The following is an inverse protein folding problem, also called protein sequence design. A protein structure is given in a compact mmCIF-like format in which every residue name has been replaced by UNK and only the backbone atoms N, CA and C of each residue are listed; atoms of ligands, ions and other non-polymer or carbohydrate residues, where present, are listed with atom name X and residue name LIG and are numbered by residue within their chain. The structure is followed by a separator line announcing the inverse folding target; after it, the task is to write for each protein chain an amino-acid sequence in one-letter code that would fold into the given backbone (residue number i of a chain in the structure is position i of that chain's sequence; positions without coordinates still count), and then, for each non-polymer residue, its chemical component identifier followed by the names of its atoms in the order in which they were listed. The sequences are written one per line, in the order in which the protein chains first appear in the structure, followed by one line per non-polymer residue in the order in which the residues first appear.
data_IF_999150002741
#
_entry.id   IF_999150002741
#
_cell.length_a   1.000
_cell.length_b   1.000
_cell.length_c   1.000
_cell.angle_alpha   90.00
_cell.angle_beta   90.00
_cell.angle_gamma   90.00
#
_symmetry.space_group_name_H-M   'P 1'
#
loop_
_entity.id
_entity.type
_entity.pdbx_description
1 polymer ?
#
# COMPACT_ATOMS: atom_id res chain seq x y z
N UNK A 1 -36.74 21.87 -1.54
CA UNK A 1 -35.71 21.43 -1.84
C UNK A 1 -35.38 20.14 -0.48
N UNK A 2 -35.26 18.79 -0.98
CA UNK A 2 -34.93 17.73 -0.02
C UNK A 2 -33.85 17.01 -0.45
N UNK A 3 -32.91 17.28 0.68
CA UNK A 3 -32.29 16.73 0.77
C UNK A 3 -31.91 14.52 1.11
N UNK A 4 -31.89 14.03 0.18
CA UNK A 4 -32.04 12.61 0.06
C UNK A 4 -30.42 12.69 0.56
N UNK A 5 -30.31 12.43 2.14
CA UNK A 5 -28.91 11.27 3.07
C UNK A 5 -28.90 10.00 2.31
N UNK A 6 -28.27 10.05 1.26
CA UNK A 6 -27.74 8.22 0.92
C UNK A 6 -26.86 7.74 2.23
N UNK A 7 -27.56 7.31 2.70
CA UNK A 7 -26.36 6.03 3.83
C UNK A 7 -25.90 4.77 3.04
N UNK A 8 -24.82 5.37 3.06
CA UNK A 8 -23.46 4.39 2.13
C UNK A 8 -23.44 3.74 3.78
N UNK A 9 -23.68 1.98 3.07
CA UNK A 9 -23.43 1.16 4.30
C UNK A 9 -21.76 0.61 4.11
N UNK A 10 -21.16 0.60 5.22
CA UNK A 10 -19.54 0.17 5.09
C UNK A 10 -19.46 -1.48 4.54
N UNK A 11 -20.56 -1.97 4.52
CA UNK A 11 -19.97 -3.74 3.92
C UNK A 11 -19.91 -3.84 2.04
N UNK A 12 -20.58 -2.33 1.56
CA UNK A 12 -20.26 -2.20 0.11
C UNK A 12 -18.89 -1.72 -0.17
N UNK A 13 -18.28 -0.77 0.90
CA UNK A 13 -17.02 -0.54 0.55
C UNK A 13 -16.07 -1.29 0.08
N UNK A 14 -16.06 -2.26 1.28
CA UNK A 14 -14.92 -3.30 1.64
C UNK A 14 -14.97 -4.39 0.03
N UNK A 15 -16.21 -4.62 -0.27
CA UNK A 15 -16.31 -5.66 -1.10
C UNK A 15 -15.96 -4.98 -2.80
N UNK A 16 -16.15 -3.53 -2.77
CA UNK A 16 -15.96 -3.15 -4.25
C UNK A 16 -14.08 -2.86 -4.01
N UNK A 17 -13.88 -2.72 -2.99
CA UNK A 17 -12.37 -2.42 -2.80
C UNK A 17 -11.25 -4.01 -3.25
N UNK A 18 -12.06 -5.01 -2.47
CA UNK A 18 -11.52 -5.99 -3.00
C UNK A 18 -11.40 -6.55 -4.75
N UNK A 19 -13.04 -6.59 -4.66
CA UNK A 19 -13.04 -6.88 -6.45
C UNK A 19 -12.08 -6.08 -7.02
N UNK A 20 -12.24 -4.62 -6.86
CA UNK A 20 -11.58 -4.00 -7.72
C UNK A 20 -9.97 -4.18 -7.48
N UNK A 21 -9.91 -4.35 -6.50
CA UNK A 21 -8.13 -4.79 -6.54
C UNK A 21 -7.91 -6.28 -6.67
N UNK A 22 -8.61 -6.96 -6.77
CA UNK A 22 -9.03 -8.33 -7.76
C UNK A 22 -8.37 -8.49 -9.36
N UNK A 23 -9.42 -7.73 -9.97
CA UNK A 23 -8.71 -7.17 -11.19
C UNK A 23 -8.11 -6.09 -11.83
N UNK A 24 -7.48 -5.76 -10.60
CA UNK A 24 -6.44 -4.87 -10.84
C UNK A 24 -5.35 -5.47 -10.90
N UNK A 25 -5.01 -6.76 -10.64
CA UNK A 25 -3.88 -7.51 -10.16
C UNK A 25 -3.88 -8.73 -11.01
N UNK A 26 -5.17 -9.20 -11.79
CA UNK A 26 -5.47 -10.02 -12.83
C UNK A 26 -5.08 -9.02 -14.06
N UNK A 27 -4.93 -8.43 -14.39
CA UNK A 27 -4.62 -7.20 -15.52
C UNK A 27 -3.31 -6.79 -15.38
N UNK A 28 -2.79 -6.53 -14.58
CA UNK A 28 -1.31 -6.47 -13.94
C UNK A 28 -0.45 -7.90 -14.84
N UNK A 29 -1.68 -9.00 -14.01
CA UNK A 29 -0.41 -10.12 -13.95
C UNK A 29 -0.60 -10.72 -15.78
N UNK A 30 -1.43 -10.86 -16.60
CA UNK A 30 -2.06 -10.60 -17.71
C UNK A 30 -0.84 -9.76 -18.72
N UNK A 31 -0.60 -8.43 -18.32
CA UNK A 31 0.16 -7.13 -18.89
C UNK A 31 1.90 -7.95 -18.52
N UNK A 32 2.36 -8.39 -17.41
CA UNK A 32 3.62 -8.92 -16.77
C UNK A 32 3.75 -10.00 -17.65
N UNK A 33 2.76 -10.95 -18.04
CA UNK A 33 3.00 -12.40 -18.65
C UNK A 33 3.10 -11.92 -20.59
N UNK A 34 2.55 -10.89 -21.06
CA UNK A 34 3.08 -10.77 -22.64
C UNK A 34 4.16 -9.70 -22.61
N UNK A 35 4.48 -9.19 -21.35
CA UNK A 35 6.07 -8.29 -21.05
C UNK A 35 7.30 -9.52 -21.28
N UNK A 36 7.05 -10.60 -20.06
CA UNK A 36 7.88 -11.64 -20.28
C UNK A 36 8.06 -12.12 -21.60
N UNK A 37 7.20 -12.00 -21.86
CA UNK A 37 6.96 -13.45 -23.81
C UNK A 37 7.44 -12.27 -24.56
N UNK A 38 7.42 -10.90 -24.53
CA UNK A 38 8.16 -9.91 -25.55
C UNK A 38 9.54 -9.76 -25.18
N UNK A 39 9.89 -10.17 -23.77
CA UNK A 39 11.78 -9.98 -23.50
C UNK A 39 12.42 -11.25 -23.85
N UNK A 40 11.59 -12.33 -23.37
CA UNK A 40 12.05 -13.89 -24.16
C UNK A 40 11.95 -13.61 -25.35
N UNK A 41 11.27 -13.40 -26.52
CA UNK A 41 11.89 -12.86 -27.85
C UNK A 41 12.97 -12.26 -28.21
N UNK A 42 13.36 -11.47 -27.12
CA UNK A 42 14.66 -10.75 -28.11
C UNK A 42 15.75 -11.93 -27.64
N UNK A 43 15.95 -13.11 -28.35
CA UNK A 43 17.00 -13.99 -28.29
C UNK A 43 17.55 -13.78 -29.38
N UNK A 44 19.04 -13.32 -29.42
CA UNK A 44 19.55 -12.45 -30.45
C UNK A 44 19.37 -12.99 -31.78
N UNK A 45 19.28 -12.39 -32.81
CA UNK A 45 19.57 -12.39 -34.49
C UNK A 45 20.66 -11.34 -34.45
N UNK A 46 21.78 -12.32 -34.89
CA UNK A 46 22.75 -11.03 -35.03
C UNK A 46 22.54 -10.35 -36.48
N UNK A 47 21.51 -9.03 -36.24
CA UNK A 47 21.44 -8.25 -37.52
C UNK A 47 22.72 -7.56 -38.23
N UNK A 48 22.78 -8.68 -39.21
CA UNK A 48 24.14 -8.25 -40.11
C UNK A 48 23.34 -7.12 -41.04
N UNK A 49 23.68 -5.61 -40.33
CA UNK A 49 23.45 -4.38 -40.85
C UNK A 49 24.47 -4.38 -41.90
N UNK A 50 23.57 -4.69 -43.31
CA UNK A 50 24.11 -4.27 -44.74
C UNK A 50 23.43 -2.65 -44.69
N UNK A 51 24.14 -2.31 -45.20
CA UNK A 51 23.93 -0.28 -44.40
C UNK A 51 23.08 -0.30 -46.41
N UNK A 52 21.78 -0.32 -46.22
CA UNK A 52 21.63 0.54 -47.97
C UNK A 52 22.38 2.05 -47.69
N UNK A 53 23.11 1.92 -48.36
CA UNK A 53 23.87 3.48 -48.90
C UNK A 53 22.63 4.21 -49.18
N UNK A 54 22.57 5.71 -48.72
CA UNK A 54 21.09 6.20 -48.89
C UNK A 54 19.91 5.81 -49.02
N UNK A 55 19.16 6.34 -48.19
CA UNK A 55 18.01 6.83 -47.73
C UNK A 55 17.72 7.80 -47.58
N UNK A 56 16.91 8.73 -48.06
CA UNK A 56 16.61 10.57 -48.13
C UNK A 56 15.94 10.44 -46.34
N UNK A 57 16.80 10.83 -45.79
CA UNK A 57 16.08 11.50 -43.89
C UNK A 57 15.07 12.58 -44.92
N UNK A 58 13.95 12.22 -44.23
CA UNK A 58 12.66 13.35 -44.99
C UNK A 58 11.90 12.63 -46.21
N UNK A 59 11.27 11.83 -45.68
CA UNK A 59 9.88 11.32 -46.37
C UNK A 59 9.01 10.35 -45.67
N UNK A 60 7.60 11.94 -45.38
CA UNK A 60 6.56 11.69 -44.61
C UNK A 60 5.82 10.57 -43.77
N UNK A 61 5.69 10.80 -42.21
CA UNK A 61 5.51 10.54 -41.47
C UNK A 61 4.34 10.85 -41.35
N UNK A 62 3.27 10.01 -41.83
CA UNK A 62 1.89 10.73 -42.13
C UNK A 62 1.22 10.88 -40.52
N UNK A 63 0.17 12.08 -41.01
CA UNK A 63 -0.22 13.19 -39.50
C UNK A 63 -0.97 11.41 -38.32
N UNK A 64 -1.63 10.63 -39.25
CA UNK A 64 -1.94 10.03 -38.46
C UNK A 64 -1.29 8.64 -37.57
N UNK A 65 -0.04 8.66 -37.98
CA UNK A 65 0.79 8.07 -36.69
C UNK A 65 0.89 8.88 -35.63
N UNK A 66 1.69 10.12 -36.01
CA UNK A 66 1.79 11.29 -34.64
C UNK A 66 -0.18 11.24 -33.55
N UNK A 67 -0.70 10.99 -34.21
CA UNK A 67 -2.15 10.90 -33.37
C UNK A 67 -2.25 9.29 -32.35
N UNK A 68 -2.17 8.25 -32.67
CA UNK A 68 -1.57 7.19 -32.27
C UNK A 68 -0.69 7.30 -31.34
N UNK A 69 0.46 7.25 -31.68
CA UNK A 69 1.63 7.40 -30.93
C UNK A 69 1.52 8.57 -29.33
N UNK A 70 1.26 9.92 -29.77
CA UNK A 70 1.22 10.53 -28.70
C UNK A 70 0.04 9.86 -27.34
N UNK A 71 -1.08 9.46 -28.05
CA UNK A 71 -2.35 8.73 -27.17
C UNK A 71 -1.18 7.59 -26.09
N UNK A 72 -0.79 6.77 -26.74
CA UNK A 72 0.05 5.60 -26.19
C UNK A 72 1.29 6.23 -25.36
N UNK A 73 2.05 6.82 -25.57
CA UNK A 73 3.10 7.83 -24.53
C UNK A 73 1.84 8.77 -23.60
N UNK A 74 1.16 9.34 -23.72
CA UNK A 74 0.04 10.04 -22.35
C UNK A 74 -0.29 8.82 -21.63
N UNK A 75 -0.56 7.58 -21.53
CA UNK A 75 -0.94 6.17 -21.15
C UNK A 75 0.15 5.69 -20.43
N UNK A 76 1.44 6.12 -20.61
CA UNK A 76 2.37 5.07 -20.61
C UNK A 76 2.79 6.02 -19.40
N UNK A 77 2.77 7.70 -19.66
CA UNK A 77 3.29 8.24 -19.05
C UNK A 77 2.79 8.24 -17.40
N UNK A 78 0.90 8.22 -17.77
CA UNK A 78 0.27 8.23 -16.66
C UNK A 78 0.29 7.16 -15.39
N UNK A 79 0.25 5.57 -15.99
CA UNK A 79 0.98 4.26 -15.54
C UNK A 79 2.07 4.32 -14.14
N UNK A 80 2.64 5.44 -14.92
CA UNK A 80 4.27 5.80 -14.31
C UNK A 80 3.98 6.24 -12.68
N UNK A 81 3.13 7.29 -12.87
CA UNK A 81 2.26 7.91 -11.63
C UNK A 81 2.08 7.17 -10.47
N UNK A 82 1.43 5.65 -10.89
CA UNK A 82 0.99 5.12 -10.22
C UNK A 82 1.43 4.13 -9.46
N UNK A 83 2.92 4.01 -9.74
CA UNK A 83 3.65 2.97 -8.50
C UNK A 83 4.32 4.76 -7.83
N UNK A 84 3.26 4.35 -6.75
CA UNK A 84 4.22 5.29 -5.23
C UNK A 84 4.05 4.12 -4.98
N UNK A 85 5.97 4.00 -4.29
CA UNK A 85 6.15 3.00 -3.55
C UNK A 85 5.20 2.63 -2.08
N UNK A 86 4.87 1.58 -2.00
CA UNK A 86 4.30 1.10 -0.23
C UNK A 86 5.70 1.19 0.34
N UNK A 87 6.08 2.92 1.05
CA UNK A 87 7.25 2.76 2.07
C UNK A 87 6.51 2.01 3.59
N UNK A 88 7.55 0.22 3.27
CA UNK A 88 7.14 0.34 4.22
C UNK A 88 8.12 0.28 5.19
N UNK A 89 7.27 1.17 5.86
CA UNK A 89 7.95 2.16 7.36
C UNK A 89 8.46 0.69 8.23
N UNK A 90 9.78 0.33 8.84
CA UNK A 90 9.82 -0.28 9.89
C UNK A 90 9.31 0.49 11.44
N UNK A 91 8.59 -0.15 11.96
CA UNK A 91 8.04 0.86 13.43
C UNK A 91 8.88 -0.23 14.27
N UNK A 92 9.79 0.79 15.01
CA UNK A 92 10.77 0.40 15.92
C UNK A 92 9.71 0.72 17.83
N UNK A 93 8.70 -0.01 17.82
CA UNK A 93 7.94 0.51 19.14
C UNK A 93 8.92 0.41 20.32
N UNK A 94 10.06 -0.11 20.45
CA UNK A 94 11.07 0.11 21.51
C UNK A 94 11.68 1.80 21.86
N UNK A 95 11.82 1.99 20.89
CA UNK A 95 12.08 3.76 20.39
C UNK A 95 11.03 4.72 20.29
N UNK A 96 9.30 4.29 19.97
CA UNK A 96 8.55 5.17 19.76
C UNK A 96 8.10 5.71 20.99
N UNK A 97 8.45 6.90 21.12
CA UNK A 97 7.36 7.70 22.40
C UNK A 97 6.04 7.67 22.36
N UNK A 98 5.23 7.72 23.66
CA UNK A 98 4.11 7.72 23.39
C UNK A 98 3.42 9.30 23.08
N UNK A 99 4.14 10.21 22.84
CA UNK A 99 3.74 10.83 21.83
C UNK A 99 3.57 10.96 20.36
N UNK A 100 4.44 10.12 19.92
CA UNK A 100 4.53 9.61 18.44
C UNK A 100 3.48 8.47 18.44
N UNK A 101 3.13 8.11 19.05
CA UNK A 101 1.73 7.08 19.35
C UNK A 101 0.78 7.36 18.88
N UNK A 102 0.29 8.53 19.87
CA UNK A 102 -0.93 8.97 19.67
C UNK A 102 -0.96 10.38 18.39
N UNK A 103 -0.57 10.83 18.06
CA UNK A 103 0.16 11.56 16.87
C UNK A 103 0.37 10.93 15.81
N UNK A 104 -0.01 9.02 15.75
CA UNK A 104 0.40 8.40 14.79
C UNK A 104 -0.65 7.89 13.41
N UNK A 105 -1.82 8.66 14.17
CA UNK A 105 -3.40 8.70 13.22
C UNK A 105 -3.96 6.78 13.92
N UNK A 106 -5.29 6.78 13.59
CA UNK A 106 -6.11 5.87 14.26
C UNK A 106 -5.53 4.50 13.37
N UNK A 107 -5.46 4.28 12.47
CA UNK A 107 -4.83 3.17 12.06
C UNK A 107 -4.02 2.22 12.64
N UNK A 108 -2.92 3.52 12.38
CA UNK A 108 -1.64 3.02 13.58
C UNK A 108 -1.88 2.60 14.77
N UNK A 109 -2.53 3.37 15.46
CA UNK A 109 -2.68 3.43 16.76
C UNK A 109 -3.81 1.78 16.75
N UNK A 110 -4.42 1.33 16.31
CA UNK A 110 -4.47 0.22 16.20
C UNK A 110 -4.26 -0.95 15.50
N UNK A 111 -2.96 -1.10 15.15
CA UNK A 111 -1.98 -1.82 14.79
C UNK A 111 -0.82 -1.88 16.09
N UNK A 112 -0.28 -1.09 16.61
CA UNK A 112 0.66 -0.90 17.27
C UNK A 112 -0.54 -1.70 18.73
N UNK A 113 -1.38 -0.96 19.03
CA UNK A 113 -2.51 -1.64 20.77
C UNK A 113 -2.41 -3.03 20.05
N UNK A 114 -3.26 -3.60 19.09
CA UNK A 114 -3.60 -5.15 18.84
C UNK A 114 -1.94 -5.93 18.55
N UNK A 115 -0.17 -5.51 17.84
CA UNK A 115 0.75 -5.65 18.40
C UNK A 115 0.97 -6.37 19.95
N UNK A 116 0.80 -4.92 20.80
CA UNK A 116 0.70 -4.83 22.36
C UNK A 116 0.07 -6.03 22.91
N UNK A 117 -1.21 -6.55 22.54
CA UNK A 117 -2.02 -7.44 22.97
C UNK A 117 -1.45 -8.72 23.16
N UNK A 118 -1.40 -9.09 21.70
CA UNK A 118 -0.68 -9.98 21.49
C UNK A 118 0.81 -10.80 22.11
N UNK A 119 1.74 -9.35 21.80
CA UNK A 119 3.03 -9.40 22.59
C UNK A 119 2.59 -9.71 24.49
N UNK A 120 2.34 -8.96 24.76
CA UNK A 120 2.39 -9.57 26.62
C UNK A 120 1.12 -10.77 26.53
N UNK A 121 0.77 -11.25 25.63
CA UNK A 121 -0.17 -12.59 25.81
C UNK A 121 0.74 -13.74 25.43
N UNK A 122 2.03 -13.67 24.62
CA UNK A 122 2.79 -14.48 24.17
C UNK A 122 2.98 -15.65 24.77
N UNK A 123 2.65 -15.98 25.99
CA UNK A 123 3.12 -17.45 26.86
C UNK A 123 1.79 -17.97 26.92
N UNK A 124 0.80 -17.19 26.62
CA UNK A 124 -0.65 -17.44 26.83
C UNK A 124 -1.16 -19.31 25.66
N UNK A 125 -1.37 -20.00 25.85
CA UNK A 125 -2.08 -20.99 25.00
C UNK A 125 -3.18 -20.92 24.22
N UNK A 126 -3.40 -19.62 24.47
CA UNK A 126 -5.41 -19.32 23.77
C UNK A 126 -4.55 -18.35 22.88
N UNK A 127 -6.10 -18.81 21.61
CA UNK A 127 -5.97 -17.80 20.26
C UNK A 127 -7.04 -17.07 20.45
N UNK A 128 -7.18 -16.24 21.94
CA UNK A 128 -8.61 -15.41 21.99
C UNK A 128 -8.15 -13.78 21.83
N UNK A 129 -8.78 -12.65 21.26
CA UNK A 129 -8.75 -11.73 22.11
C UNK A 129 -10.12 -11.49 22.61
N UNK A 130 -9.86 -10.62 23.27
CA UNK A 130 -10.79 -10.33 24.54
C UNK A 130 -11.08 -9.26 24.02
N UNK A 131 -12.56 -8.63 24.10
CA UNK A 131 -12.31 -7.47 22.99
C UNK A 131 -12.76 -6.74 24.63
N UNK A 132 -13.16 -6.81 25.37
CA UNK A 132 -13.63 -5.87 26.66
C UNK A 132 -12.45 -5.84 27.28
N UNK A 133 -10.88 -6.88 27.42
CA UNK A 133 -10.15 -6.53 28.31
C UNK A 133 -9.32 -5.86 27.58
N UNK A 134 -9.67 -5.72 25.79
CA UNK A 134 -8.63 -5.39 25.16
C UNK A 134 -9.01 -3.36 25.03
N UNK A 135 -10.79 -3.12 25.24
CA UNK A 135 -10.60 -2.47 24.79
C UNK A 135 -10.54 -1.40 26.20
N UNK A 136 -10.49 -1.83 27.70
CA UNK A 136 -9.99 -1.76 28.87
C UNK A 136 -8.64 -1.32 28.90
N UNK A 137 -8.01 -2.34 28.26
CA UNK A 137 -6.62 -1.92 28.41
C UNK A 137 -5.79 -0.63 27.35
N UNK A 138 -6.69 -0.83 26.37
CA UNK A 138 -6.05 0.60 25.58
C UNK A 138 -6.50 1.97 25.99
N UNK A 139 -7.75 1.87 26.79
CA UNK A 139 -8.19 3.23 27.14
C UNK A 139 -7.21 3.39 28.47
N UNK A 140 -6.10 2.72 28.91
CA UNK A 140 -5.70 2.49 30.37
C UNK A 140 -4.61 3.07 29.65
N UNK A 141 -3.59 2.55 28.62
CA UNK A 141 -2.45 2.45 27.64
C UNK A 141 -2.67 3.92 27.41
N UNK A 142 -3.80 4.36 26.45
CA UNK A 142 -3.54 5.98 26.04
C UNK A 142 -4.06 6.72 26.99
N UNK A 143 -4.50 6.54 27.89
CA UNK A 143 -4.50 7.79 28.93
C UNK A 143 -3.25 8.20 29.60
N UNK A 144 -2.37 6.65 30.12
CA UNK A 144 -1.11 7.02 30.40
C UNK A 144 -0.13 7.83 29.75
N UNK A 145 0.15 7.49 28.13
CA UNK A 145 0.92 7.70 27.35
C UNK A 145 0.49 9.56 27.02
N UNK A 146 -1.22 9.60 27.45
CA UNK A 146 -1.61 11.29 27.16
C UNK A 146 -0.71 11.85 28.46
N UNK A 147 -0.45 11.66 29.27
CA UNK A 147 -0.23 12.39 30.83
C UNK A 147 1.66 11.72 30.23
N UNK A 148 2.58 10.93 29.51
CA UNK A 148 3.56 11.23 30.06
C UNK A 148 3.90 10.59 28.22
N UNK A 149 3.72 11.96 27.22
CA UNK A 149 4.60 12.17 26.03
C UNK A 149 5.67 11.89 25.70
N UNK A 150 6.95 11.48 26.52
CA UNK A 150 8.35 11.38 26.16
C UNK A 150 8.88 9.90 26.94
N UNK A 151 7.74 9.00 27.46
CA UNK A 151 7.85 7.19 27.90
C UNK A 151 7.69 7.08 26.33
N UNK A 152 8.73 5.75 26.30
CA UNK A 152 8.79 4.92 24.96
C UNK A 152 7.43 3.93 25.33
N UNK A 153 6.13 3.10 24.68
CA UNK A 153 5.77 3.04 24.39
C UNK A 153 5.63 1.60 25.23
N UNK A 154 6.56 1.21 24.84
CA UNK A 154 7.16 -0.34 25.50
C UNK A 154 7.12 -0.09 26.84
N UNK A 155 7.98 1.25 27.46
CA UNK A 155 8.14 1.22 28.99
C UNK A 155 6.37 1.69 29.28
N UNK A 156 5.52 2.62 28.99
CA UNK A 156 4.63 2.74 28.94
C UNK A 156 3.43 1.19 29.15
N UNK A 157 3.83 0.21 28.52
CA UNK A 157 3.14 -1.05 28.06
C UNK A 157 3.19 -1.63 29.32
N UNK A 158 5.17 -2.18 29.69
CA UNK A 158 5.09 -2.40 30.70
C UNK A 158 4.46 -2.45 32.23
N UNK A 159 4.46 -0.90 32.59
CA UNK A 159 3.59 -0.48 33.37
C UNK A 159 2.11 -0.52 33.30
N UNK A 160 1.58 -0.70 32.69
CA UNK A 160 -0.34 -0.54 32.52
C UNK A 160 -0.86 -2.51 31.64
N UNK A 161 0.23 -2.88 31.31
CA UNK A 161 -0.37 -3.98 30.86
C UNK A 161 0.78 -5.27 30.80
N UNK A 162 2.16 -4.91 31.61
CA UNK A 162 2.58 -6.07 31.99
C UNK A 162 2.04 -6.74 33.66
N UNK A 163 2.19 -7.88 33.67
CA UNK A 163 2.28 -9.26 34.75
C UNK A 163 2.57 -8.45 36.03
#
# INVERSE_FOLDING_TARGET
MRFSIIRVSPAEDHELVHRNYAELNSILALLARRFRLRLRRWSGEPLQRTWPKSLPLWRDAPMEILMKTSLSLLFAAALSLAAMPAQAAKWDLSTMSCKQFLESGEDNIAVVLTWMDGWYKGDEDNAIIDTDVFIANAKKFGAYCGKNPTVSVVTAADEILGK
#
